data_IF_667368528342
#
_entry.id   IF_667368528342
#
_cell.length_a   1.000
_cell.length_b   1.000
_cell.length_c   1.000
_cell.angle_alpha   90.00
_cell.angle_beta   90.00
_cell.angle_gamma   90.00
#
_symmetry.space_group_name_H-M   'P 1'
#
loop_
_entity.id
_entity.type
_entity.pdbx_description
1 polymer ?
#
# COMPACT_ATOMS: atom_id res chain seq x y z
N UNK A 1 27.09 -2.18 -34.63
CA UNK A 1 27.41 -2.00 -33.12
C UNK A 1 28.69 -2.24 -32.34
N UNK A 2 28.98 -1.52 -31.59
CA UNK A 2 30.35 -1.22 -30.99
C UNK A 2 30.63 -2.32 -30.34
N UNK A 3 31.75 -2.92 -29.99
CA UNK A 3 32.46 -3.89 -28.87
C UNK A 3 32.62 -3.46 -27.31
N UNK A 4 30.34 -3.89 -27.27
CA UNK A 4 30.27 -4.07 -25.95
C UNK A 4 31.86 -4.16 -24.95
N UNK A 5 32.25 -3.43 -24.05
CA UNK A 5 33.07 -3.78 -23.06
C UNK A 5 32.57 -4.60 -22.31
N UNK A 6 33.33 -6.33 -22.28
CA UNK A 6 32.25 -7.18 -20.83
C UNK A 6 32.51 -6.41 -19.46
N UNK A 7 31.57 -6.30 -18.94
CA UNK A 7 31.21 -5.81 -17.17
C UNK A 7 30.86 -6.62 -16.66
N UNK A 8 30.96 -7.82 -16.60
CA UNK A 8 30.32 -9.08 -15.93
C UNK A 8 28.72 -9.35 -16.08
N UNK A 9 28.39 -9.87 -14.38
CA UNK A 9 27.09 -10.25 -14.36
C UNK A 9 26.13 -8.93 -13.27
N UNK A 10 24.80 -8.67 -14.26
CA UNK A 10 23.98 -8.40 -13.42
C UNK A 10 22.89 -9.17 -12.75
N UNK A 11 22.59 -9.44 -11.64
CA UNK A 11 21.19 -9.64 -10.83
C UNK A 11 20.19 -9.33 -11.12
N UNK A 12 18.99 -9.18 -11.38
CA UNK A 12 17.60 -8.91 -11.19
C UNK A 12 16.97 -9.29 -10.11
N UNK A 13 16.18 -8.94 -8.94
CA UNK A 13 15.04 -10.00 -8.33
C UNK A 13 14.24 -8.70 -8.00
N UNK A 14 12.97 -9.79 -7.80
CA UNK A 14 11.37 -9.11 -7.09
C UNK A 14 11.12 -9.86 -5.64
N UNK A 15 11.50 -8.83 -4.83
CA UNK A 15 10.70 -9.56 -4.08
C UNK A 15 9.35 -8.61 -3.30
N UNK A 16 9.02 -9.14 -1.90
CA UNK A 16 7.90 -8.69 -1.48
C UNK A 16 6.38 -9.37 -2.17
N UNK A 17 4.82 -8.57 -2.37
CA UNK A 17 3.89 -8.83 -2.68
C UNK A 17 4.23 -8.62 -4.27
N UNK A 18 3.26 -8.68 -5.27
CA UNK A 18 3.43 -7.95 -6.72
C UNK A 18 2.89 -7.10 -6.45
N UNK A 19 3.14 -5.51 -7.54
CA UNK A 19 2.22 -4.65 -8.21
C UNK A 19 2.14 -4.65 -9.58
N UNK A 20 1.33 -3.93 -10.54
CA UNK A 20 1.32 -3.58 -11.39
C UNK A 20 2.69 -2.62 -12.00
N UNK A 21 3.48 -2.83 -13.13
CA UNK A 21 4.79 -2.05 -13.59
C UNK A 21 6.09 -3.15 -13.79
N UNK A 22 5.97 -4.14 -12.54
CA UNK A 22 7.52 -4.92 -12.10
C UNK A 22 8.14 -5.71 -13.04
N UNK A 23 7.41 -6.10 -14.07
CA UNK A 23 7.70 -6.51 -16.07
C UNK A 23 8.43 -5.19 -16.40
N UNK A 24 7.87 -3.67 -16.50
CA UNK A 24 8.34 -2.63 -16.79
C UNK A 24 10.03 -2.34 -16.21
N UNK A 25 10.36 -2.58 -15.27
CA UNK A 25 11.59 -2.45 -14.30
C UNK A 25 12.39 -3.61 -15.34
N UNK A 26 11.99 -4.41 -15.05
CA UNK A 26 12.96 -5.86 -15.56
C UNK A 26 12.86 -6.06 -16.64
N UNK A 27 12.27 -5.22 -18.00
CA UNK A 27 12.42 -5.39 -19.11
C UNK A 27 13.61 -3.92 -19.45
N UNK A 28 13.43 -2.43 -19.01
CA UNK A 28 14.01 -2.09 -19.09
C UNK A 28 15.73 -1.88 -18.31
N UNK A 29 15.40 -2.67 -17.32
CA UNK A 29 16.89 -2.87 -16.66
C UNK A 29 17.34 -3.83 -17.29
N UNK A 30 16.96 -5.28 -18.29
CA UNK A 30 17.61 -6.15 -19.15
C UNK A 30 18.09 -5.74 -20.23
N UNK A 31 17.30 -5.00 -20.93
CA UNK A 31 17.62 -3.95 -22.17
C UNK A 31 18.65 -3.32 -22.25
N UNK A 32 18.86 -2.35 -20.82
CA UNK A 32 19.86 -1.11 -20.53
C UNK A 32 21.36 -1.91 -20.38
N UNK A 33 21.22 -3.30 -19.18
CA UNK A 33 22.20 -4.12 -19.07
C UNK A 33 22.90 -4.81 -20.07
N UNK A 34 22.01 -5.26 -20.96
CA UNK A 34 22.95 -6.45 -21.84
C UNK A 34 23.63 -4.83 -23.08
N UNK A 35 22.92 -3.59 -23.12
CA UNK A 35 23.64 -3.24 -24.14
C UNK A 35 25.08 -1.87 -23.70
N UNK A 36 25.06 -2.20 -22.02
CA UNK A 36 25.84 -1.50 -21.51
C UNK A 36 26.80 -2.93 -20.92
N UNK A 37 26.77 -4.00 -21.75
CA UNK A 37 27.82 -5.33 -22.04
C UNK A 37 27.65 -6.03 -20.57
N UNK A 38 26.43 -6.08 -20.33
CA UNK A 38 26.44 -6.97 -18.98
C UNK A 38 25.53 -8.30 -19.29
N UNK A 39 26.59 -9.74 -18.68
CA UNK A 39 25.33 -10.67 -18.77
C UNK A 39 24.15 -10.61 -17.56
N UNK A 40 22.84 -10.31 -18.03
CA UNK A 40 21.70 -10.37 -17.36
C UNK A 40 20.88 -12.27 -16.68
N UNK A 41 21.14 -12.23 -15.04
CA UNK A 41 21.07 -13.16 -14.39
C UNK A 41 19.16 -13.02 -13.93
N UNK A 42 18.38 -12.60 -14.32
CA UNK A 42 17.06 -12.95 -13.70
C UNK A 42 16.89 -14.09 -12.87
N UNK A 43 17.09 -13.58 -11.39
CA UNK A 43 16.58 -14.33 -10.14
C UNK A 43 15.02 -14.93 -9.79
N UNK A 44 14.52 -15.92 -9.73
CA UNK A 44 13.70 -16.78 -9.73
C UNK A 44 13.15 -16.44 -7.99
N UNK A 45 11.79 -16.13 -7.42
CA UNK A 45 10.97 -15.43 -6.70
C UNK A 45 12.27 -15.10 -5.50
N UNK A 46 12.85 -14.02 -6.06
CA UNK A 46 13.34 -13.12 -5.16
C UNK A 46 14.53 -13.25 -4.73
N UNK A 47 14.96 -13.66 -3.03
CA UNK A 47 15.95 -13.99 -2.33
C UNK A 47 15.71 -15.39 -2.22
N UNK A 48 14.44 -16.12 -2.20
CA UNK A 48 14.14 -17.52 -1.98
C UNK A 48 15.28 -18.03 -1.98
N UNK A 49 16.00 -18.78 -3.24
CA UNK A 49 16.76 -19.87 -3.44
C UNK A 49 18.39 -19.00 -2.77
N UNK A 50 18.35 -18.18 -3.17
CA UNK A 50 19.91 -17.30 -2.91
C UNK A 50 20.20 -17.30 -1.52
N UNK A 51 19.12 -17.50 -1.05
CA UNK A 51 18.96 -17.26 0.90
C UNK A 51 18.93 -18.80 1.40
N UNK A 52 19.13 -19.62 0.52
CA UNK A 52 18.77 -20.90 1.13
C UNK A 52 20.58 -21.49 0.20
N UNK A 53 21.40 -20.66 -0.52
CA UNK A 53 22.64 -21.01 -0.81
C UNK A 53 22.63 -21.65 -2.00
N UNK A 54 21.49 -21.74 -2.96
CA UNK A 54 21.08 -21.95 -4.28
C UNK A 54 21.40 -21.32 -5.07
N UNK A 55 22.37 -22.28 -6.22
CA UNK A 55 22.42 -21.03 -7.42
C UNK A 55 21.76 -21.28 -8.96
N UNK A 56 20.87 -22.58 -8.69
CA UNK A 56 20.49 -22.68 -10.43
C UNK A 56 19.00 -21.99 -10.81
N UNK A 57 18.25 -21.44 -9.50
CA UNK A 57 17.10 -20.90 -10.07
C UNK A 57 17.61 -19.52 -10.69
N UNK A 58 17.56 -19.13 -11.69
CA UNK A 58 18.15 -18.13 -12.47
C UNK A 58 17.53 -18.11 -13.81
N UNK A 59 16.87 -17.42 -14.79
CA UNK A 59 17.33 -17.43 -15.88
C UNK A 59 17.91 -16.39 -16.67
N UNK A 60 18.75 -16.77 -17.88
CA UNK A 60 19.55 -15.69 -18.32
C UNK A 60 18.47 -14.85 -19.41
N UNK A 61 18.69 -13.13 -18.97
CA UNK A 61 17.55 -12.94 -19.68
C UNK A 61 18.38 -12.01 -21.08
N UNK A 62 17.36 -12.24 -22.49
CA UNK A 62 17.55 -11.30 -23.29
C UNK A 62 16.80 -10.61 -23.53
N UNK A 63 17.34 -9.84 -24.56
CA UNK A 63 16.06 -8.48 -24.37
C UNK A 63 14.91 -9.10 -25.51
N UNK A 64 15.16 -10.66 -26.32
CA UNK A 64 13.75 -11.21 -26.62
C UNK A 64 12.85 -11.49 -25.56
N UNK A 65 13.82 -12.03 -24.57
CA UNK A 65 12.39 -12.54 -23.41
C UNK A 65 12.01 -11.99 -23.18
N UNK A 66 12.38 -10.51 -22.95
CA UNK A 66 11.87 -9.03 -22.27
C UNK A 66 11.19 -8.03 -23.05
N UNK A 67 10.76 -8.34 -24.42
CA UNK A 67 10.02 -7.68 -25.63
C UNK A 67 8.59 -7.82 -25.15
N UNK A 68 8.18 -6.53 -24.98
CA UNK A 68 6.55 -6.44 -24.56
C UNK A 68 6.02 -7.05 -23.47
N UNK A 69 7.20 -7.40 -22.72
CA UNK A 69 6.75 -7.34 -20.73
C UNK A 69 6.28 -6.30 -20.10
N UNK A 70 6.26 -5.23 -20.40
CA UNK A 70 6.15 -3.98 -19.47
C UNK A 70 5.02 -3.83 -19.57
N UNK A 71 4.00 -4.12 -20.37
CA UNK A 71 2.54 -3.69 -20.28
C UNK A 71 1.89 -4.83 -19.53
N UNK A 72 2.37 -5.69 -18.96
CA UNK A 72 1.61 -6.95 -18.59
C UNK A 72 1.98 -7.04 -17.18
N UNK A 73 0.70 -7.21 -16.29
CA UNK A 73 0.82 -7.43 -15.18
C UNK A 73 1.58 -8.69 -14.44
N UNK A 74 1.67 -8.88 -12.52
CA UNK A 74 2.46 -9.84 -12.60
C UNK A 74 4.08 -9.59 -12.61
N UNK A 75 4.38 -10.71 -12.78
CA UNK A 75 5.60 -10.92 -12.30
C UNK A 75 6.55 -12.22 -13.52
N UNK A 76 7.54 -11.91 -14.50
CA UNK A 76 7.86 -12.98 -15.60
C UNK A 76 8.89 -13.63 -14.29
N UNK A 77 9.52 -12.94 -13.28
CA UNK A 77 10.34 -13.93 -12.51
C UNK A 77 9.80 -14.31 -11.39
N UNK A 78 8.71 -14.41 -10.68
CA UNK A 78 8.11 -14.51 -9.79
C UNK A 78 8.48 -13.84 -8.45
N UNK A 79 8.25 -13.76 -7.25
CA UNK A 79 8.02 -13.24 -6.10
C UNK A 79 8.70 -13.39 -4.84
N UNK A 80 8.92 -13.28 -3.77
CA UNK A 80 9.09 -14.28 -2.35
C UNK A 80 9.03 -12.82 -1.72
N UNK A 81 8.58 -13.15 -0.22
CA UNK A 81 8.65 -12.56 0.68
C UNK A 81 9.79 -12.81 1.55
N UNK A 82 11.18 -13.72 0.99
CA UNK A 82 11.90 -14.07 1.59
C UNK A 82 12.73 -12.54 2.07
N UNK A 83 13.38 -13.00 3.37
CA UNK A 83 13.83 -11.17 3.64
C UNK A 83 15.36 -12.15 4.45
N UNK A 84 16.16 -12.01 3.67
CA UNK A 84 17.75 -12.50 4.21
C UNK A 84 18.23 -11.88 5.34
N UNK A 85 17.97 -10.35 5.42
CA UNK A 85 18.78 -9.68 6.64
C UNK A 85 18.20 -9.93 8.08
N UNK A 86 16.79 -11.18 8.29
CA UNK A 86 16.56 -11.80 9.37
C UNK A 86 17.60 -12.78 10.04
N UNK A 87 18.58 -13.26 8.92
CA UNK A 87 19.24 -14.48 9.74
C UNK A 87 21.05 -14.05 8.62
N UNK A 88 21.98 -13.96 9.85
CA UNK A 88 23.22 -14.30 9.28
C UNK A 88 23.39 -15.84 8.21
N UNK A 89 23.04 -16.71 8.31
CA UNK A 89 23.30 -17.75 7.53
C UNK A 89 22.74 -17.42 5.96
N UNK A 90 21.38 -16.74 6.57
CA UNK A 90 20.74 -16.49 5.24
C UNK A 90 21.26 -15.64 3.93
N UNK A 91 22.17 -14.18 4.80
CA UNK A 91 22.60 -12.91 4.32
C UNK A 91 23.93 -13.67 3.88
N UNK A 92 24.97 -14.75 4.29
CA UNK A 92 25.60 -15.53 3.92
C UNK A 92 25.63 -16.05 3.00
N UNK A 93 24.51 -16.61 2.76
CA UNK A 93 24.17 -17.79 1.36
C UNK A 93 23.76 -16.84 0.37
N UNK A 94 23.17 -15.71 0.73
CA UNK A 94 22.81 -14.77 -1.05
C UNK A 94 24.09 -14.51 -1.22
N UNK A 95 25.28 -13.32 -0.10
CA UNK A 95 26.49 -13.05 -0.68
C UNK A 95 27.11 -14.32 -1.12
N UNK A 96 27.34 -15.31 -0.79
CA UNK A 96 28.67 -16.28 -1.46
C UNK A 96 27.73 -17.27 -2.96
N UNK A 97 26.47 -16.98 -2.86
CA UNK A 97 25.85 -17.19 -4.38
C UNK A 97 25.77 -16.62 -5.08
N UNK A 98 25.86 -14.95 -4.88
CA UNK A 98 26.14 -13.94 -5.83
C UNK A 98 27.43 -14.29 -6.51
N UNK A 99 28.33 -14.21 -5.08
CA UNK A 99 30.04 -14.44 -5.68
C UNK A 99 30.14 -15.63 -6.43
N UNK A 100 29.37 -16.51 -6.66
CA UNK A 100 29.75 -17.83 -7.04
C UNK A 100 29.73 -17.75 -8.47
N UNK A 101 28.23 -16.89 -8.61
CA UNK A 101 27.45 -16.75 -9.64
C UNK A 101 28.23 -15.38 -10.54
N UNK A 102 29.27 -14.56 -9.87
CA UNK A 102 29.66 -13.63 -10.54
C UNK A 102 29.63 -12.72 -10.98
N UNK A 103 28.33 -12.02 -10.09
CA UNK A 103 27.54 -11.03 -9.87
C UNK A 103 28.46 -9.90 -8.95
N UNK A 104 28.46 -8.91 -10.53
CA UNK A 104 29.05 -7.59 -9.85
C UNK A 104 28.19 -5.63 -9.77
N UNK A 105 27.30 -6.45 -10.03
CA UNK A 105 25.26 -5.48 -10.10
C UNK A 105 24.33 -6.37 -9.72
N UNK A 106 23.40 -5.68 -9.01
CA UNK A 106 22.13 -5.94 -8.54
C UNK A 106 21.55 -5.44 -8.54
N UNK A 107 20.44 -5.42 -9.08
CA UNK A 107 18.95 -4.30 -8.90
C UNK A 107 17.89 -5.33 -8.52
N UNK A 108 17.42 -4.98 -7.28
CA UNK A 108 16.36 -5.67 -6.41
C UNK A 108 14.92 -4.29 -6.67
N UNK A 109 14.27 -5.34 -7.04
CA UNK A 109 12.36 -4.57 -7.21
C UNK A 109 11.47 -5.07 -5.98
N UNK A 110 11.57 -3.87 -5.41
CA UNK A 110 10.39 -4.11 -3.70
C UNK A 110 9.95 -2.76 -2.95
N UNK A 111 9.16 -3.49 -1.79
CA UNK A 111 8.85 -2.27 -0.75
C UNK A 111 10.40 -2.69 0.40
N UNK A 112 9.66 -2.16 1.69
CA UNK A 112 10.52 -1.79 2.45
C UNK A 112 11.57 -2.79 2.50
N UNK A 113 10.64 -3.90 3.10
CA UNK A 113 11.77 -5.42 3.74
C UNK A 113 12.91 -6.05 2.26
N UNK A 114 12.55 -5.61 1.24
CA UNK A 114 13.10 -5.82 -0.13
C UNK A 114 14.23 -4.64 -0.30
N UNK A 115 14.34 -3.25 0.28
CA UNK A 115 15.09 -1.93 -0.03
C UNK A 115 16.04 -2.45 0.88
N UNK A 116 15.75 -2.95 2.06
CA UNK A 116 16.26 -2.98 3.71
C UNK A 116 17.09 -4.00 3.27
N UNK A 117 16.85 -5.14 3.04
CA UNK A 117 17.42 -6.73 2.02
C UNK A 117 18.15 -6.24 1.37
N UNK A 118 18.81 -5.79 0.38
CA UNK A 118 19.16 -4.91 -0.64
C UNK A 118 20.17 -4.09 -0.13
N UNK A 119 19.81 -2.81 0.97
CA UNK A 119 21.03 -2.24 1.59
C UNK A 119 22.06 -2.79 2.31
N UNK A 120 21.23 -4.42 3.05
CA UNK A 120 22.42 -4.98 3.82
C UNK A 120 23.05 -5.92 3.06
N UNK A 121 22.85 -5.99 1.82
CA UNK A 121 23.81 -7.03 1.04
C UNK A 121 24.98 -5.83 -0.07
N UNK A 122 24.40 -4.72 0.06
CA UNK A 122 25.40 -3.32 -0.08
C UNK A 122 26.46 -3.79 0.72
N UNK A 123 25.84 -3.29 2.05
CA UNK A 123 27.07 -2.96 3.06
C UNK A 123 28.31 -4.33 3.39
N UNK A 124 27.50 -5.46 3.33
CA UNK A 124 27.83 -6.68 3.46
C UNK A 124 29.30 -7.29 2.71
N UNK A 125 28.83 -6.73 1.25
CA UNK A 125 29.77 -7.16 0.01
C UNK A 125 30.89 -6.46 0.16
N UNK A 126 31.08 -5.54 0.64
CA UNK A 126 32.94 -4.87 1.15
C UNK A 126 32.83 -3.83 -0.43
N UNK A 127 32.08 -3.88 -0.77
CA UNK A 127 32.22 -2.83 -2.33
C UNK A 127 32.27 -3.92 -3.67
N UNK A 128 32.34 -5.05 -3.40
CA UNK A 128 32.19 -6.29 -4.38
C UNK A 128 30.93 -6.10 -5.17
N UNK A 129 30.02 -5.76 -4.92
CA UNK A 129 28.20 -5.62 -5.60
C UNK A 129 28.17 -4.28 -5.38
N UNK A 130 27.74 -3.28 -6.62
CA UNK A 130 27.03 -2.40 -6.48
C UNK A 130 25.61 -2.70 -6.55
N UNK A 131 24.87 -2.16 -5.94
CA UNK A 131 23.19 -2.36 -5.95
C UNK A 131 22.42 -1.43 -5.87
N UNK A 132 21.43 -1.51 -7.03
CA UNK A 132 20.24 -0.41 -7.10
C UNK A 132 19.23 -1.06 -6.62
N UNK A 133 18.42 -0.11 -5.42
CA UNK A 133 16.86 -0.93 -5.52
C UNK A 133 15.59 0.41 -5.91
N UNK A 134 14.67 -0.61 -6.62
CA UNK A 134 13.72 0.09 -7.42
C UNK A 134 12.48 -0.22 -6.60
N UNK A 135 12.18 0.97 -6.13
CA UNK A 135 10.78 1.14 -4.78
C UNK A 135 9.62 0.83 -5.41
N UNK A 136 8.74 0.27 -5.20
CA UNK A 136 7.92 -0.94 -5.29
C UNK A 136 6.68 -1.15 -4.33
N UNK A 137 5.81 -0.17 -4.41
CA UNK A 137 4.64 -0.25 -3.48
C UNK A 137 3.44 0.13 -3.95
N UNK A 138 1.87 -0.21 -4.05
CA UNK A 138 0.53 0.18 -4.53
C UNK A 138 0.06 1.04 -3.38
N UNK A 139 1.20 0.91 -1.47
CA UNK A 139 0.50 1.71 -0.74
C UNK A 139 1.06 3.25 -0.77
N UNK A 140 2.00 3.65 -1.72
CA UNK A 140 2.37 4.80 -1.71
C UNK A 140 3.35 5.24 -0.61
N UNK A 141 3.58 4.46 0.16
CA UNK A 141 4.15 4.76 1.82
C UNK A 141 5.57 4.50 1.77
N UNK A 142 6.29 5.25 0.71
CA UNK A 142 7.57 5.48 0.68
C UNK A 142 8.31 6.90 0.39
N UNK A 143 9.37 7.53 0.83
CA UNK A 143 8.93 9.03 1.10
C UNK A 143 10.55 8.91 -0.22
N UNK A 144 9.82 8.80 -1.14
CA UNK A 144 10.56 9.70 -2.21
C UNK A 144 10.11 10.91 -3.12
N UNK A 145 11.12 12.26 -3.83
CA UNK A 145 11.33 13.28 -3.63
C UNK A 145 10.40 13.69 -4.44
N UNK A 146 10.00 15.26 -3.91
CA UNK A 146 9.10 15.84 -4.59
C UNK A 146 7.36 14.84 -4.02
N UNK A 147 6.39 14.81 -5.07
CA UNK A 147 5.44 14.24 -4.54
C UNK A 147 4.98 12.24 -5.30
N UNK A 148 6.28 12.32 -5.99
CA UNK A 148 6.42 11.40 -6.88
C UNK A 148 5.94 9.88 -6.25
N UNK A 149 4.66 9.43 -6.94
CA UNK A 149 4.16 8.33 -6.36
C UNK A 149 5.45 6.96 -6.55
N UNK A 150 5.23 6.39 -5.71
CA UNK A 150 5.88 4.42 -6.10
C UNK A 150 4.90 4.32 -7.48
N UNK A 151 5.97 3.29 -8.11
CA UNK A 151 5.44 2.39 -8.60
C UNK A 151 4.53 1.34 -8.59
N UNK A 152 3.12 1.44 -9.49
CA UNK A 152 2.19 0.67 -9.28
C UNK A 152 0.88 1.02 -8.60
N UNK A 153 1.00 2.47 -7.59
CA UNK A 153 0.48 2.72 -7.02
C UNK A 153 -0.70 3.36 -7.90
N UNK A 154 -0.13 4.11 -9.54
CA UNK A 154 -1.17 5.04 -9.85
C UNK A 154 -2.71 3.85 -10.49
N UNK A 155 -1.67 2.60 -11.06
CA UNK A 155 -2.53 1.40 -11.04
C UNK A 155 -3.66 1.10 -10.42
N UNK A 156 -3.05 0.68 -9.44
CA UNK A 156 -3.74 0.23 -8.21
C UNK A 156 -5.01 1.29 -7.77
N UNK A 157 -4.90 2.08 -8.06
CA UNK A 157 -5.76 3.45 -7.66
C UNK A 157 -6.72 3.23 -9.06
N UNK A 158 -6.58 3.45 -10.20
CA UNK A 158 -7.32 3.24 -11.31
C UNK A 158 -8.20 2.21 -11.21
N UNK A 159 -7.65 0.93 -11.00
CA UNK A 159 -8.57 -0.11 -10.83
C UNK A 159 -9.38 -0.45 -9.88
N UNK A 160 -8.98 0.07 -8.73
CA UNK A 160 -9.66 0.47 -7.81
C UNK A 160 -10.97 1.55 -7.82
N UNK A 161 -10.91 2.52 -8.56
CA UNK A 161 -11.83 3.49 -8.82
C UNK A 161 -12.89 2.62 -9.80
N UNK A 162 -12.60 2.00 -10.96
CA UNK A 162 -13.38 1.23 -11.60
C UNK A 162 -14.38 0.23 -10.76
N UNK A 163 -13.74 -0.42 -9.92
CA UNK A 163 -14.40 -1.56 -9.18
C UNK A 163 -15.68 -0.34 -7.80
N UNK A 164 -14.48 0.43 -7.51
CA UNK A 164 -15.85 1.50 -6.73
C UNK A 164 -17.07 1.81 -6.92
N UNK A 165 -16.67 2.38 -8.11
CA UNK A 165 -17.88 2.84 -9.18
C UNK A 165 -19.07 1.68 -9.58
N UNK A 166 -18.83 0.53 -9.86
CA UNK A 166 -19.64 -0.47 -9.75
C UNK A 166 -20.28 -1.05 -8.80
N UNK A 167 -19.26 -0.81 -7.76
CA UNK A 167 -20.25 -1.18 -6.34
C UNK A 167 -21.25 -0.17 -6.05
N UNK A 168 -20.74 1.63 -6.01
CA UNK A 168 -21.73 2.25 -5.71
C UNK A 168 -22.85 2.25 -6.74
N UNK A 169 -22.76 1.92 -8.02
CA UNK A 169 -23.79 1.83 -8.73
C UNK A 169 -24.76 0.44 -8.45
N UNK A 170 -24.28 -0.59 -8.12
CA UNK A 170 -25.31 -1.88 -7.15
C UNK A 170 -25.90 -1.12 -5.82
N UNK A 171 -24.82 -0.38 -4.92
CA UNK A 171 -25.61 0.18 -4.02
C UNK A 171 -26.50 1.12 -4.31
N UNK A 172 -26.61 1.79 -5.07
CA UNK A 172 -27.94 2.88 -5.85
C UNK A 172 -28.88 1.99 -5.98
N UNK A 173 -28.56 0.55 -7.29
CA UNK A 173 -29.26 0.05 -7.61
C UNK A 173 -30.80 -0.79 -6.30
N UNK A 174 -29.64 -1.16 -5.31
CA UNK A 174 -29.79 -2.26 -4.27
C UNK A 174 -30.58 -1.24 -2.85
N UNK A 175 -30.64 -0.16 -2.87
CA UNK A 175 -30.88 0.57 -1.78
C UNK A 175 -30.07 0.15 -0.64
N UNK A 176 -28.56 -0.21 -0.99
CA UNK A 176 -27.50 -0.80 0.04
C UNK A 176 -26.63 -0.04 0.99
N UNK A 177 -25.87 -0.30 1.47
CA UNK A 177 -24.37 0.58 1.95
C UNK A 177 -23.00 -0.89 1.50
N UNK A 178 -22.03 -0.50 1.17
CA UNK A 178 -20.76 -0.81 1.41
C UNK A 178 -20.01 -0.31 2.16
N UNK A 179 -19.60 -1.60 2.84
CA UNK A 179 -17.99 -1.04 3.84
C UNK A 179 -16.59 -1.72 3.14
N UNK A 180 -15.91 -0.95 2.09
CA UNK A 180 -14.40 -1.78 1.83
C UNK A 180 -13.42 -1.10 2.32
N UNK A 181 -12.49 -1.85 2.45
CA UNK A 181 -11.29 -2.09 3.00
C UNK A 181 -10.03 -2.46 2.34
N UNK A 182 -10.05 -1.15 1.86
CA UNK A 182 -8.58 -0.73 1.03
C UNK A 182 -7.45 -1.24 1.33
N UNK A 183 -6.35 -1.95 0.74
CA UNK A 183 -5.18 -2.57 1.14
C UNK A 183 -4.20 -1.38 1.21
N UNK A 184 -3.20 -1.26 2.17
CA UNK A 184 -2.16 -0.45 2.78
C UNK A 184 -2.19 -0.44 4.06
N UNK A 185 -1.49 -0.68 5.17
CA UNK A 185 -1.24 -1.09 6.18
C UNK A 185 -0.17 0.46 6.94
N UNK A 186 0.83 0.67 6.14
CA UNK A 186 1.39 1.50 6.48
C UNK A 186 0.98 3.48 6.78
N UNK A 187 0.29 3.48 5.33
CA UNK A 187 -0.96 4.77 5.34
C UNK A 187 -2.05 4.66 4.20
N UNK A 188 -2.97 5.92 4.43
CA UNK A 188 -3.82 5.33 3.81
C UNK A 188 -3.89 5.63 2.50
N UNK A 189 -2.83 5.96 1.75
CA UNK A 189 -2.90 6.98 0.31
C UNK A 189 -3.70 6.08 -0.62
N UNK A 190 -3.70 4.55 -0.83
CA UNK A 190 -4.35 4.28 -2.02
C UNK A 190 -6.19 4.05 -1.45
N UNK A 191 -6.63 4.35 -0.19
CA UNK A 191 -7.78 4.03 0.68
C UNK A 191 -8.59 5.64 -0.06
N UNK A 192 -6.99 6.63 0.15
CA UNK A 192 -8.13 8.28 0.11
C UNK A 192 -8.17 8.44 -1.96
N UNK A 193 -6.85 7.62 -2.33
CA UNK A 193 -6.69 7.93 -3.81
C UNK A 193 -7.87 7.17 -4.53
N UNK A 194 -8.52 6.03 -3.62
CA UNK A 194 -9.84 5.17 -4.62
C UNK A 194 -10.89 6.00 -4.07
N UNK A 195 -11.03 6.40 -3.20
CA UNK A 195 -12.17 7.03 -2.31
C UNK A 195 -12.53 8.59 -2.85
N UNK A 196 -11.43 9.17 -3.21
CA UNK A 196 -11.58 10.93 -4.04
C UNK A 196 -11.63 10.11 -5.04
N UNK A 197 -11.34 9.81 -6.03
CA UNK A 197 -11.69 9.87 -7.18
C UNK A 197 -12.51 8.80 -7.81
N UNK A 198 -13.24 8.13 -6.97
CA UNK A 198 -13.97 7.10 -7.31
C UNK A 198 -15.53 7.76 -6.18
N UNK A 199 -15.48 8.78 -6.05
CA UNK A 199 -16.64 9.59 -5.22
C UNK A 199 -17.26 8.28 -4.08
N UNK A 200 -16.59 7.76 -3.51
CA UNK A 200 -17.17 7.10 -2.50
C UNK A 200 -17.75 7.96 -1.22
N UNK A 201 -18.52 7.81 -1.11
CA UNK A 201 -19.94 8.38 -0.20
C UNK A 201 -18.80 8.64 1.17
N UNK A 202 -18.20 7.96 2.07
CA UNK A 202 -17.13 8.00 2.90
C UNK A 202 -15.96 7.58 2.68
N UNK A 203 -14.68 7.69 2.73
CA UNK A 203 -13.46 7.67 2.99
C UNK A 203 -12.71 7.68 4.39
N UNK A 204 -11.99 6.85 4.88
CA UNK A 204 -11.54 6.96 6.41
C UNK A 204 -10.43 6.32 6.52
N UNK A 205 -9.28 6.93 7.07
CA UNK A 205 -7.82 7.19 6.95
C UNK A 205 -7.35 6.92 8.33
N UNK A 206 -6.28 6.14 9.09
CA UNK A 206 -5.36 6.26 9.84
C UNK A 206 -4.55 7.64 10.10
N UNK A 207 -4.46 8.33 9.27
CA UNK A 207 -3.87 9.76 9.44
C UNK A 207 -4.66 10.85 9.98
N UNK A 208 -5.79 10.81 9.86
CA UNK A 208 -7.27 11.87 10.59
C UNK A 208 -6.89 11.86 11.64
N UNK A 209 -7.08 10.47 12.47
CA UNK A 209 -6.89 10.63 13.56
C UNK A 209 -6.10 11.50 14.55
N UNK A 210 -5.04 11.80 13.82
CA UNK A 210 -3.50 12.32 14.39
C UNK A 210 -2.78 11.96 15.71
N UNK A 211 -3.05 12.81 16.42
CA UNK A 211 -2.72 11.92 18.13
C UNK A 211 -3.72 11.32 18.98
N UNK A 212 -4.75 11.18 18.79
CA UNK A 212 -5.72 10.88 18.79
C UNK A 212 -6.14 9.10 18.92
N UNK A 213 -6.39 8.49 19.47
CA UNK A 213 -6.36 7.06 19.53
C UNK A 213 -7.28 6.67 18.44
N UNK A 214 -7.41 5.76 17.70
CA UNK A 214 -8.19 5.42 16.53
C UNK A 214 -9.00 4.07 17.30
N UNK A 215 -10.34 4.61 17.30
CA UNK A 215 -11.24 3.53 18.02
C UNK A 215 -12.18 3.27 17.40
N UNK A 216 -12.89 1.70 17.36
CA UNK A 216 -13.93 1.21 16.57
C UNK A 216 -15.14 1.79 16.62
N UNK A 217 -15.27 2.46 17.77
CA UNK A 217 -16.28 3.12 17.83
C UNK A 217 -16.70 4.63 17.54
N UNK A 218 -15.47 5.25 16.86
CA UNK A 218 -15.53 6.60 15.98
C UNK A 218 -15.50 6.10 14.86
N UNK A 219 -14.72 5.15 14.17
CA UNK A 219 -15.36 4.68 12.98
C UNK A 219 -16.25 4.70 12.84
N UNK A 220 -17.40 3.43 13.14
CA UNK A 220 -18.69 3.16 13.50
C UNK A 220 -19.46 4.52 13.26
N UNK A 221 -18.98 5.26 14.67
CA UNK A 221 -20.29 6.63 14.41
C UNK A 221 -19.83 7.77 13.08
N UNK A 222 -18.62 7.40 12.55
CA UNK A 222 -18.60 8.18 11.63
C UNK A 222 -19.07 7.81 10.37
N UNK A 223 -19.34 6.29 10.20
CA UNK A 223 -19.97 5.55 9.17
C UNK A 223 -21.21 5.64 9.58
N UNK A 224 -22.14 5.63 10.64
CA UNK A 224 -23.25 5.79 11.33
C UNK A 224 -24.31 7.39 10.66
N UNK A 225 -23.31 8.49 10.87
CA UNK A 225 -23.28 9.96 10.48
C UNK A 225 -23.54 10.32 9.42
N UNK A 226 -22.86 9.36 8.91
CA UNK A 226 -22.77 9.27 6.87
C UNK A 226 -24.13 9.00 6.26
N UNK A 227 -24.73 7.81 7.06
CA UNK A 227 -26.10 7.06 6.65
C UNK A 227 -26.97 7.58 7.24
N UNK A 228 -27.07 8.36 8.57
CA UNK A 228 -28.00 9.24 8.88
C UNK A 228 -27.97 10.33 8.30
N UNK A 229 -27.19 11.45 7.89
CA UNK A 229 -27.13 12.42 7.08
C UNK A 229 -27.52 12.15 5.53
N UNK A 230 -27.26 11.06 5.16
CA UNK A 230 -27.66 10.63 3.71
C UNK A 230 -29.81 10.38 3.38
N UNK A 231 -29.81 9.59 4.60
CA UNK A 231 -31.20 9.38 4.69
C UNK A 231 -32.13 10.23 5.26
N UNK A 232 -31.58 11.54 5.65
CA UNK A 232 -32.38 12.86 5.84
C UNK A 232 -32.44 14.07 4.64
N UNK A 233 -31.45 12.96 3.50
CA UNK A 233 -31.61 14.11 2.08
C UNK A 233 -32.19 12.98 1.36
N UNK A 234 -33.00 11.95 1.70
CA UNK A 234 -33.93 11.03 0.83
C UNK A 234 -32.88 9.81 0.44
N UNK A 235 -31.88 9.58 0.86
CA UNK A 235 -30.61 8.68 -0.13
C UNK A 235 -30.91 7.32 1.10
N UNK A 236 -30.96 6.27 0.44
CA UNK A 236 -30.58 5.22 1.25
C UNK A 236 -29.62 3.93 1.09
N UNK A 237 -27.72 4.51 0.08
CA UNK A 237 -26.96 4.00 -0.34
C UNK A 237 -25.84 4.78 0.02
N UNK A 238 -25.10 4.35 -0.08
CA UNK A 238 -23.41 5.14 -0.31
C UNK A 238 -22.53 3.73 0.11
N UNK A 239 -21.34 4.19 0.10
CA UNK A 239 -19.94 3.48 0.00
C UNK A 239 -18.64 4.45 0.85
N UNK A 240 -18.42 2.96 2.26
CA UNK A 240 -17.76 3.92 3.00
C UNK A 240 -16.07 2.77 2.45
N UNK A 241 -15.53 3.74 2.14
CA UNK A 241 -14.20 3.14 2.35
C UNK A 241 -12.87 3.31 2.95
N UNK A 242 -12.62 2.01 4.04
CA UNK A 242 -11.39 2.01 5.03
C UNK A 242 -9.97 2.22 4.43
N UNK A 243 -9.17 2.11 5.21
CA UNK A 243 -7.88 1.81 4.62
C UNK A 243 -7.70 0.69 5.89
N UNK A 244 -6.75 -0.13 5.65
CA UNK A 244 -6.29 -1.36 5.95
C UNK A 244 -5.69 -1.15 7.18
N UNK A 245 -4.84 -0.15 7.12
CA UNK A 245 -4.25 0.59 8.76
C UNK A 245 -4.83 1.03 9.51
N UNK A 246 -6.14 1.07 9.38
CA UNK A 246 -6.76 1.55 10.76
C UNK A 246 -6.93 0.39 11.51
N UNK A 247 -7.44 -0.96 11.26
CA UNK A 247 -7.58 -2.29 12.35
C UNK A 247 -5.79 -2.06 13.19
N UNK A 248 -4.68 -1.90 12.66
CA UNK A 248 -3.14 -1.39 13.05
C UNK A 248 -3.49 -0.74 14.25
N UNK A 249 -3.99 0.65 13.80
CA UNK A 249 -4.01 1.73 14.66
C UNK A 249 -5.15 1.15 16.02
N UNK A 250 -6.06 0.85 16.17
CA UNK A 250 -7.19 0.32 16.71
C UNK A 250 -6.24 -0.30 17.76
N UNK A 251 -5.39 -1.71 17.07
CA UNK A 251 -4.84 -2.43 18.04
C UNK A 251 -5.85 -3.54 19.02
N UNK A 252 -4.81 -4.56 19.49
CA UNK A 252 -5.72 -5.68 19.72
C UNK A 252 -6.93 -5.42 21.26
N UNK A 253 -6.15 -4.43 21.79
CA UNK A 253 -7.53 -4.00 22.83
C UNK A 253 -8.38 -3.13 22.28
N UNK A 254 -8.49 -2.48 21.82
CA UNK A 254 -9.68 -0.91 20.70
C UNK A 254 -10.48 -2.28 19.68
N UNK A 255 -10.00 -3.23 19.27
CA UNK A 255 -10.63 -4.24 18.08
C UNK A 255 -11.58 -5.27 19.25
N UNK A 256 -11.61 -5.97 20.38
CA UNK A 256 -11.97 -6.57 21.54
C UNK A 256 -12.81 -6.01 22.24
N UNK A 257 -12.36 -5.22 22.65
CA UNK A 257 -13.76 -4.41 23.16
C UNK A 257 -14.96 -3.44 22.32
N UNK A 258 -14.44 -3.88 20.96
CA UNK A 258 -15.84 -3.44 20.02
C UNK A 258 -16.45 -4.39 19.38
N UNK A 259 -16.30 -5.72 19.72
CA UNK A 259 -16.61 -7.11 19.25
C UNK A 259 -17.90 -7.18 20.15
N UNK A 260 -19.12 -7.24 19.42
CA UNK A 260 -20.49 -8.01 19.90
C UNK A 260 -20.13 -9.37 20.45
N UNK A 261 -20.25 -9.32 22.02
CA UNK A 261 -19.86 -10.72 22.61
C UNK A 261 -18.53 -11.22 22.88
N UNK A 262 -17.66 -10.08 22.66
CA UNK A 262 -15.97 -10.19 22.96
C UNK A 262 -14.95 -11.21 22.15
N UNK A 263 -15.63 -11.93 21.15
CA UNK A 263 -14.45 -12.79 20.79
C UNK A 263 -14.07 -12.01 19.16
N UNK A 264 -12.22 -12.11 19.09
CA UNK A 264 -12.37 -11.58 17.67
C UNK A 264 -11.81 -13.07 16.54
N UNK A 265 -12.43 -14.92 17.59
CA UNK A 265 -12.17 -15.69 16.76
C UNK A 265 -13.31 -15.71 15.81
N UNK A 266 -14.40 -15.27 15.46
CA UNK A 266 -15.37 -15.03 14.62
C UNK A 266 -15.33 -14.50 13.37
N UNK A 267 -13.69 -13.14 13.47
CA UNK A 267 -13.51 -12.56 12.45
C UNK A 267 -11.98 -13.39 11.56
N UNK A 268 -11.66 -14.48 11.76
CA UNK A 268 -10.54 -14.99 11.48
C UNK A 268 -9.70 -15.74 12.20
N UNK A 269 -8.64 -16.46 12.25
CA UNK A 269 -7.51 -17.11 12.99
C UNK A 269 -6.94 -16.08 14.01
N UNK A 270 -7.04 -16.20 15.36
CA UNK A 270 -6.63 -15.07 16.48
C UNK A 270 -4.86 -16.35 16.32
N UNK A 271 -4.03 -15.63 15.43
CA UNK A 271 -3.04 -16.05 15.21
C UNK A 271 -2.09 -15.06 15.86
N UNK A 272 -1.17 -15.49 16.28
CA UNK A 272 -0.20 -14.33 17.55
C UNK A 272 1.53 -14.55 17.16
N UNK A 273 2.08 -13.70 17.13
CA UNK A 273 3.88 -13.73 16.59
C UNK A 273 4.69 -14.50 17.87
N UNK A 274 5.68 -14.50 17.16
CA UNK A 274 6.72 -15.03 18.93
C UNK A 274 6.49 -14.42 19.39
N UNK A 275 6.17 -13.19 19.66
CA UNK A 275 6.34 -12.20 20.86
C UNK A 275 5.20 -12.03 21.40
N UNK A 276 3.78 -12.83 20.81
CA UNK A 276 2.45 -13.36 21.28
C UNK A 276 1.77 -11.42 20.86
N UNK A 277 1.82 -10.77 20.25
CA UNK A 277 0.88 -9.63 19.83
C UNK A 277 -0.33 -10.61 18.71
N UNK A 278 -1.13 -10.25 18.44
CA UNK A 278 -2.16 -11.12 17.60
C UNK A 278 -1.62 -10.41 15.92
N UNK A 279 -1.85 -11.35 14.63
CA UNK A 279 -1.31 -11.12 13.55
C UNK A 279 -2.77 -10.14 13.48
N UNK A 280 -2.72 -8.72 13.16
CA UNK A 280 -4.32 -7.90 12.70
C UNK A 280 -4.64 -8.46 11.21
N UNK A 281 -3.58 -8.74 10.63
CA UNK A 281 -3.56 -9.36 9.19
C UNK A 281 -4.68 -10.11 8.67
N UNK A 282 -4.75 -10.97 9.93
CA UNK A 282 -5.72 -12.64 9.49
C UNK A 282 -6.80 -12.25 10.21
N UNK A 283 -7.29 -10.98 10.33
CA UNK A 283 -8.72 -10.82 10.94
C UNK A 283 -9.55 -10.16 9.80
N UNK A 284 -10.57 -10.54 9.44
CA UNK A 284 -11.60 -10.00 8.25
C UNK A 284 -12.23 -9.08 9.28
N UNK A 285 -11.39 -7.98 8.75
CA UNK A 285 -11.48 -6.32 9.38
C UNK A 285 -13.06 -5.52 8.76
N UNK A 286 -13.42 -6.16 7.25
CA UNK A 286 -14.28 -5.43 6.81
C UNK A 286 -15.45 -6.63 7.53
N UNK A 287 -15.72 -7.64 7.72
CA UNK A 287 -16.70 -8.32 8.82
C UNK A 287 -16.70 -7.19 10.01
N UNK A 288 -15.90 -7.62 10.19
CA UNK A 288 -16.06 -6.94 11.61
C UNK A 288 -16.78 -5.58 11.71
N UNK A 289 -16.03 -4.66 11.07
CA UNK A 289 -16.92 -3.81 10.99
C UNK A 289 -18.13 -2.95 10.47
N UNK A 290 -18.63 -4.17 9.60
CA UNK A 290 -20.16 -4.45 9.13
C UNK A 290 -20.91 -5.08 10.40
N UNK A 291 -20.26 -5.85 11.05
CA UNK A 291 -21.47 -6.59 12.29
C UNK A 291 -21.31 -5.56 13.09
N UNK A 292 -20.71 -4.53 13.63
CA UNK A 292 -20.59 -3.85 14.71
C UNK A 292 -21.54 -2.24 14.27
N UNK A 293 -21.33 -2.08 12.75
CA UNK A 293 -22.00 -0.87 12.37
C UNK A 293 -23.82 -1.60 12.27
N UNK A 294 -23.70 -2.60 11.83
CA UNK A 294 -25.19 -2.84 11.86
C UNK A 294 -25.96 -3.45 13.09
N UNK A 295 -25.25 -3.93 14.15
CA UNK A 295 -25.76 -4.05 15.34
C UNK A 295 -26.32 -2.62 16.10
N UNK A 296 -25.15 -1.50 15.89
CA UNK A 296 -25.73 -0.10 16.39
C UNK A 296 -26.89 0.43 15.67
N UNK A 297 -26.78 -0.03 14.01
CA UNK A 297 -28.04 0.95 13.58
C UNK A 297 -29.26 0.25 14.24
N UNK A 298 -28.96 -1.08 14.16
CA UNK A 298 -30.25 -1.96 14.90
C UNK A 298 -30.98 -0.90 16.62
N UNK A 299 -29.51 -0.70 17.06
CA UNK A 299 -30.24 -0.10 18.40
C UNK A 299 -30.44 1.28 17.99
N UNK A 300 -30.31 2.29 17.19
CA UNK A 300 -31.42 3.38 16.47
C UNK A 300 -32.00 3.48 15.56
N UNK A 301 -32.79 1.76 15.92
CA UNK A 301 -33.94 1.63 14.92
C UNK A 301 -33.59 1.62 13.65
N UNK A 302 -32.44 1.58 13.01
CA UNK A 302 -32.22 1.48 11.52
C UNK A 302 -32.09 0.41 10.94
N UNK A 303 -32.91 -0.02 10.20
CA UNK A 303 -32.06 -1.34 9.05
C UNK A 303 -32.19 -0.81 7.98
N UNK A 304 -31.04 -1.42 7.50
CA UNK A 304 -30.21 -1.35 6.42
C UNK A 304 -29.56 -2.59 6.23
N UNK A 305 -29.19 -3.19 4.46
CA UNK A 305 -28.23 -3.97 4.09
C UNK A 305 -27.14 -3.32 4.49
N UNK A 306 -26.47 -4.03 4.95
CA UNK A 306 -24.75 -3.51 4.94
C UNK A 306 -23.69 -4.76 3.89
N UNK A 307 -22.81 -4.29 3.12
CA UNK A 307 -21.89 -5.80 2.44
C UNK A 307 -20.65 -5.11 2.74
N UNK A 308 -19.61 -6.48 3.44
CA UNK A 308 -18.25 -5.67 3.62
C UNK A 308 -17.61 -6.20 2.10
N UNK A 309 -16.33 -5.40 1.70
CA UNK A 309 -16.10 -6.30 0.54
C UNK A 309 -14.38 -5.30 0.88
N UNK A 310 -13.37 -6.60 -0.01
CA UNK A 310 -12.12 -6.10 0.35
C UNK A 310 -11.58 -5.67 -0.96
N UNK A 311 -10.87 -4.89 -1.42
CA UNK A 311 -10.18 -4.31 -2.31
C UNK A 311 -8.70 -4.08 -2.12
N UNK A 312 -7.50 -5.14 -2.66
CA UNK A 312 -6.18 -5.51 -2.75
C UNK A 312 -5.63 -6.52 -3.70
N UNK A 313 -5.96 -7.63 -3.38
CA UNK A 313 -5.04 -8.96 -4.24
C UNK A 313 -5.11 -8.66 -5.64
N UNK A 314 -6.78 -8.48 -5.90
CA UNK A 314 -6.66 -7.95 -7.27
C UNK A 314 -6.31 -6.78 -8.12
N UNK A 315 -5.98 -5.66 -7.32
CA UNK A 315 -5.41 -4.68 -8.07
C UNK A 315 -3.63 -4.83 -7.67
N UNK A 316 -3.09 -5.96 -7.55
CA UNK A 316 -1.53 -6.10 -7.24
C UNK A 316 -1.25 -6.83 -8.80
N UNK A 317 -1.70 -7.09 -9.49
CA UNK A 317 -1.38 -7.62 -11.21
C UNK A 317 -2.09 -7.20 -12.39
N UNK A 318 -3.05 -5.78 -11.92
CA UNK A 318 -3.48 -5.33 -12.98
C UNK A 318 -2.15 -5.15 -13.98
N UNK A 319 -2.63 -4.99 -14.97
CA UNK A 319 -1.80 -4.49 -16.26
C UNK A 319 -1.64 -3.08 -16.14
N UNK A 320 -0.33 -2.43 -16.12
CA UNK A 320 -0.20 -1.02 -15.64
C UNK A 320 -0.33 -0.46 -16.78
N UNK A 321 -1.42 0.81 -16.17
CA UNK A 321 -1.58 2.11 -16.81
C UNK A 321 -0.87 2.67 -17.60
N UNK A 322 -0.45 3.51 -18.67
CA UNK A 322 0.33 4.04 -18.96
C UNK A 322 1.63 5.10 -18.39
N UNK A 323 0.96 5.24 -17.16
CA UNK A 323 1.88 6.00 -16.38
C UNK A 323 2.67 5.04 -15.69
N UNK A 324 2.50 4.06 -15.10
CA UNK A 324 3.13 3.01 -15.14
C UNK A 324 3.57 2.12 -15.95
N UNK A 325 3.18 2.10 -16.95
CA UNK A 325 4.35 1.84 -18.17
C UNK A 325 5.28 2.06 -18.37
N UNK A 326 5.19 3.64 -18.80
CA UNK A 326 6.53 4.62 -18.41
C UNK A 326 7.62 4.98 -17.64
N UNK A 327 6.66 4.77 -16.49
CA UNK A 327 7.69 5.22 -15.45
C UNK A 327 8.46 4.39 -14.29
N UNK A 328 8.01 2.68 -15.17
CA UNK A 328 8.98 2.07 -14.55
C UNK A 328 9.84 1.31 -15.28
N UNK A 329 10.15 1.93 -16.80
CA UNK A 329 10.77 2.00 -17.64
C UNK A 329 12.32 3.01 -17.39
N UNK A 330 11.58 3.65 -17.26
CA UNK A 330 13.08 5.04 -16.83
C UNK A 330 13.07 4.34 -14.97
N UNK A 331 12.63 3.96 -14.13
CA UNK A 331 13.12 3.64 -13.30
C UNK A 331 13.91 2.08 -13.25
N UNK A 332 13.96 1.48 -14.24
CA UNK A 332 14.56 -0.14 -14.89
C UNK A 332 15.92 0.53 -15.73
N UNK A 333 15.86 1.73 -16.29
CA UNK A 333 17.20 2.51 -17.02
C UNK A 333 17.78 3.00 -15.69
N UNK A 334 17.48 4.33 -15.13
CA UNK A 334 17.56 4.28 -13.94
C UNK A 334 19.13 3.60 -12.87
N UNK A 335 18.01 2.93 -13.00
CA UNK A 335 18.57 1.45 -11.99
C UNK A 335 20.68 1.01 -12.64
N UNK A 336 20.17 0.97 -13.67
CA UNK A 336 21.50 0.53 -14.60
C UNK A 336 22.47 1.49 -14.87
N UNK A 337 21.88 3.16 -14.66
CA UNK A 337 22.78 4.21 -15.19
C UNK A 337 22.77 4.79 -13.73
N UNK A 338 22.86 4.26 -12.85
CA UNK A 338 23.44 4.51 -11.32
C UNK A 338 24.33 3.36 -11.04
N UNK A 339 23.81 2.13 -11.92
CA UNK A 339 24.93 1.03 -11.44
C UNK A 339 26.34 1.13 -11.98
N UNK A 340 26.26 2.07 -13.17
CA UNK A 340 27.73 2.24 -13.96
C UNK A 340 28.00 3.79 -13.61
N UNK A 341 27.59 4.46 -13.07
CA UNK A 341 27.84 5.30 -12.14
C UNK A 341 29.37 5.19 -11.32
N UNK A 342 30.35 6.49 -10.78
CA UNK A 342 30.75 6.18 -10.00
C UNK A 342 30.48 6.14 -8.43
N UNK A 343 29.64 6.86 -8.43
CA UNK A 343 28.26 6.96 -6.94
C UNK A 343 28.07 5.54 -6.62
N UNK A 344 27.91 4.64 -7.47
CA UNK A 344 27.56 3.52 -6.98
C UNK A 344 28.71 2.34 -6.72
N UNK A 345 29.74 2.85 -6.48
CA UNK A 345 31.01 2.16 -5.78
C UNK A 345 31.00 3.09 -4.46
N UNK A 346 30.71 4.02 -4.09
CA UNK A 346 30.56 5.05 -2.99
C UNK A 346 29.48 4.66 -2.00
N UNK A 347 27.61 4.23 -2.72
CA UNK A 347 26.63 3.98 -2.17
C UNK A 347 25.85 2.90 -2.42
N UNK A 348 24.84 2.38 -2.12
CA UNK A 348 24.16 1.23 -2.68
C UNK A 348 22.44 2.60 -2.52
N UNK A 349 21.61 2.61 -3.85
CA UNK A 349 20.46 3.78 -4.02
C UNK A 349 19.36 3.18 -3.99
N UNK A 350 18.37 3.43 -3.72
CA UNK A 350 17.06 3.38 -4.04
C UNK A 350 16.69 4.51 -5.29
N UNK A 351 16.39 3.55 -6.43
CA UNK A 351 16.23 4.78 -7.94
C UNK A 351 14.97 5.50 -7.58
N UNK A 352 14.90 6.64 -8.33
CA UNK A 352 13.98 7.66 -8.29
C UNK A 352 14.30 8.99 -9.18
N UNK A 353 12.94 9.80 -9.36
CA UNK A 353 13.09 10.40 -10.21
C UNK A 353 12.68 11.80 -10.11
N UNK A 354 13.08 12.89 -10.16
CA UNK A 354 12.62 13.77 -9.96
C UNK A 354 12.54 14.75 -11.49
N UNK A 355 11.41 15.86 -11.37
CA UNK A 355 11.27 16.35 -12.96
C UNK A 355 11.94 15.94 -14.36
N UNK A 356 12.07 14.40 -13.97
CA UNK A 356 12.38 13.63 -15.18
C UNK A 356 14.26 13.76 -15.07
N UNK A 357 14.73 13.75 -13.88
CA UNK A 357 16.10 13.40 -13.62
C UNK A 357 15.92 12.43 -12.78
N UNK A 358 17.05 11.41 -13.11
CA UNK A 358 17.61 10.26 -12.39
C UNK A 358 18.15 11.02 -10.82
N UNK A 359 17.70 10.18 -9.38
CA UNK A 359 18.25 10.83 -8.44
C UNK A 359 18.26 9.75 -7.54
N UNK A 360 19.34 9.62 -7.48
CA UNK A 360 19.55 7.75 -6.53
C UNK A 360 19.48 8.11 -5.00
N UNK A 361 18.47 7.73 -4.33
CA UNK A 361 18.50 8.02 -3.25
C UNK A 361 19.45 7.38 -2.07
N UNK A 362 20.73 7.43 -1.49
CA UNK A 362 21.52 6.54 -0.50
C UNK A 362 20.51 5.66 0.24
N UNK A 363 21.01 4.50 0.97
CA UNK A 363 20.08 3.49 1.31
C UNK A 363 19.87 4.07 2.86
N UNK A 364 20.94 4.74 3.60
CA UNK A 364 21.43 5.62 5.10
C UNK A 364 20.10 6.73 4.92
N UNK A 365 19.84 7.59 3.69
CA UNK A 365 18.59 8.58 4.02
C UNK A 365 17.18 7.90 4.15
N UNK A 366 17.08 6.57 3.97
CA UNK A 366 16.08 5.49 3.63
C UNK A 366 15.44 4.96 4.55
N UNK A 367 16.80 4.85 5.60
CA UNK A 367 16.08 4.21 6.53
C UNK A 367 15.80 5.07 7.87
N UNK A 368 15.36 4.63 8.67
CA UNK A 368 14.73 5.49 10.08
C UNK A 368 15.54 4.88 11.68
N UNK A 369 16.80 5.89 11.29
CA UNK A 369 17.82 5.36 12.62
C UNK A 369 17.07 5.10 14.09
N UNK A 370 16.39 5.22 14.13
CA UNK A 370 15.59 4.85 15.67
C UNK A 370 15.19 3.39 15.13
N UNK A 371 14.61 3.12 14.34
CA UNK A 371 14.11 1.91 13.93
C UNK A 371 14.61 0.49 13.20
N UNK A 372 16.24 0.93 12.48
CA UNK A 372 15.99 0.45 11.20
C UNK A 372 15.75 -0.33 9.91
N UNK A 373 14.76 0.36 9.66
CA UNK A 373 13.63 0.08 9.19
C UNK A 373 13.64 1.55 7.84
N UNK A 374 12.70 1.13 6.73
CA UNK A 374 12.19 2.25 5.71
C UNK A 374 11.37 3.16 6.81
N UNK A 375 11.86 4.58 6.00
CA UNK A 375 10.51 5.33 6.78
C UNK A 375 9.58 5.37 5.73
N UNK A 376 8.45 5.95 6.64
CA UNK A 376 6.92 5.72 6.03
C UNK A 376 6.30 6.93 5.46
N UNK A 377 5.97 7.42 4.41
CA UNK A 377 5.55 8.18 4.06
C UNK A 377 4.23 8.41 4.17
N UNK A 378 3.45 9.06 4.90
CA UNK A 378 2.22 9.68 5.27
C UNK A 378 1.09 10.51 4.86
N UNK A 379 0.27 10.18 4.58
CA UNK A 379 -1.07 11.12 4.08
C UNK A 379 -0.93 12.14 4.75
N UNK A 380 -0.67 13.47 4.02
CA UNK A 380 -0.78 14.68 4.73
C UNK A 380 -2.02 15.40 4.99
N UNK A 381 -2.58 15.34 6.04
CA UNK A 381 -4.15 15.79 6.49
C UNK A 381 -4.34 17.05 6.64
N UNK A 382 -3.33 17.96 7.08
CA UNK A 382 -3.12 19.33 6.78
C UNK A 382 -3.50 20.33 5.57
N UNK A 383 -3.25 18.73 4.46
CA UNK A 383 -2.93 19.78 3.28
C UNK A 383 -4.40 20.09 2.49
N UNK A 384 -4.43 21.10 1.55
CA UNK A 384 -5.70 21.27 0.85
C UNK A 384 -6.13 19.80 0.49
N UNK A 385 -5.07 19.23 -0.67
CA UNK A 385 -5.47 17.75 -1.27
C UNK A 385 -6.43 17.19 -0.38
N UNK A 386 -6.02 16.78 1.00
CA UNK A 386 -6.67 15.74 1.78
C UNK A 386 -8.24 17.18 2.27
N UNK A 387 -8.07 18.40 2.11
CA UNK A 387 -9.37 19.47 2.75
C UNK A 387 -10.38 18.97 1.51
N UNK A 388 -9.95 18.91 0.55
CA UNK A 388 -10.74 18.97 -0.88
C UNK A 388 -11.41 17.64 -1.10
N UNK A 389 -10.25 16.56 -0.24
CA UNK A 389 -11.38 14.84 -0.44
C UNK A 389 -12.39 15.01 0.85
N UNK A 390 -12.41 15.73 1.80
CA UNK A 390 -13.26 15.83 2.95
C UNK A 390 -14.49 16.41 2.18
N UNK A 391 -14.05 17.56 1.47
CA UNK A 391 -15.67 18.63 1.18
C UNK A 391 -16.23 17.52 0.05
N UNK A 392 -16.05 16.28 -0.41
CA UNK A 392 -16.64 16.02 -1.20
C UNK A 392 -17.26 14.04 -0.39
N UNK A 393 -16.61 14.46 0.69
CA UNK A 393 -17.27 13.03 1.81
C UNK A 393 -18.63 13.49 2.21
N UNK A 394 -19.26 12.75 2.67
CA UNK A 394 -20.50 12.39 3.11
C UNK A 394 -19.95 12.38 4.58
N UNK A 395 -19.97 13.55 5.70
CA UNK A 395 -19.42 13.27 7.11
C UNK A 395 -20.41 14.23 7.93
N UNK A 396 -20.64 14.15 9.49
CA UNK A 396 -20.96 14.96 10.13
C UNK A 396 -20.32 15.99 10.28
N UNK A 397 -20.94 17.28 10.44
CA UNK A 397 -19.73 18.51 10.06
C UNK A 397 -20.41 19.44 11.34
N UNK A 398 -19.78 20.40 11.79
CA UNK A 398 -19.99 21.57 12.67
C UNK A 398 -21.58 22.02 12.21
N UNK A 399 -21.59 22.37 11.47
CA UNK A 399 -22.82 23.50 10.73
C UNK A 399 -24.09 22.29 11.15
N UNK A 400 -23.85 21.19 11.14
CA UNK A 400 -25.14 19.96 10.98
C UNK A 400 -25.27 20.12 12.35
N UNK A 401 -24.97 20.56 13.32
CA UNK A 401 -25.10 20.70 14.75
C UNK A 401 -25.39 22.43 15.19
N UNK A 402 -25.40 23.32 14.39
CA UNK A 402 -25.43 24.88 14.51
C UNK A 402 -26.44 25.07 13.60
N UNK A 403 -27.04 24.47 12.64
CA UNK A 403 -28.15 25.06 12.20
C UNK A 403 -29.40 23.96 13.10
N UNK A 404 -30.62 24.46 13.27
CA UNK A 404 -31.56 23.70 14.09
C UNK A 404 -32.46 23.04 13.39
N UNK A 405 -32.98 23.51 12.31
CA UNK A 405 -33.83 22.69 11.15
C UNK A 405 -33.17 20.84 10.43
N UNK A 406 -31.48 21.73 10.56
CA UNK A 406 -30.58 20.52 9.90
C UNK A 406 -30.95 19.42 10.95
N UNK A 407 -30.13 19.65 11.98
CA UNK A 407 -29.95 19.33 13.34
C UNK A 407 -31.42 18.42 13.63
N UNK A 408 -32.64 19.11 13.60
CA UNK A 408 -33.97 18.38 13.55
C UNK A 408 -34.42 16.79 13.10
N UNK A 409 -33.78 17.55 11.08
CA UNK A 409 -33.79 16.67 10.33
C UNK A 409 -32.44 15.20 11.17
N UNK A 410 -32.11 15.07 11.11
CA UNK A 410 -30.79 14.14 11.77
C UNK A 410 -31.49 13.36 12.51
N UNK A 411 -32.04 14.12 14.08
CA UNK A 411 -32.16 13.28 14.89
C UNK A 411 -33.22 12.86 14.71
N UNK A 412 -34.60 13.27 13.82
CA UNK A 412 -35.29 12.24 13.20
C UNK A 412 -35.28 11.19 12.94
N UNK A 413 -33.49 10.81 11.41
CA UNK A 413 -33.45 9.48 11.39
C UNK A 413 -33.68 8.35 11.71
N UNK A 414 -33.14 9.43 13.13
CA UNK A 414 -32.90 7.85 14.47
C UNK A 414 -33.84 8.02 16.00
N UNK A 415 -34.93 8.73 15.39
CA UNK A 415 -36.00 8.98 16.57
C UNK A 415 -35.89 9.97 18.52
N UNK A 416 -34.14 10.73 17.82
CA UNK A 416 -33.73 11.31 18.89
C UNK A 416 -34.34 12.37 18.82
N UNK A 417 -34.02 13.53 20.12
CA UNK A 417 -34.21 14.93 20.48
C UNK A 417 -32.72 15.43 20.26
N UNK A 418 -32.93 16.66 19.75
CA UNK A 418 -31.62 17.29 18.68
C UNK A 418 -30.79 17.28 19.83
N UNK A 419 -30.60 17.61 20.92
CA UNK A 419 -29.78 17.30 22.29
C UNK A 419 -29.24 15.82 22.86
N UNK A 420 -30.23 15.47 22.16
CA UNK A 420 -29.76 13.70 22.41
C UNK A 420 -28.65 13.37 21.49
N UNK A 421 -29.12 13.53 20.05
CA UNK A 421 -28.14 13.59 18.61
C UNK A 421 -26.62 14.30 18.99
N UNK A 422 -26.86 15.19 19.65
CA UNK A 422 -25.94 16.13 19.84
C UNK A 422 -25.17 15.53 20.74
N UNK A 423 -25.54 15.00 22.07
CA UNK A 423 -24.95 14.01 23.06
C UNK A 423 -23.78 13.10 21.67
N UNK A 424 -24.30 12.25 21.50
CA UNK A 424 -24.05 11.18 21.01
C UNK A 424 -23.21 11.25 20.06
N UNK A 425 -23.05 12.25 18.85
CA UNK A 425 -22.37 12.07 18.00
C UNK A 425 -21.85 13.61 17.59
N UNK A 426 -21.54 14.49 18.51
CA UNK A 426 -21.06 15.74 18.37
C UNK A 426 -19.78 15.71 19.11
N UNK A 427 -19.32 14.95 19.50
CA UNK A 427 -17.75 14.58 19.84
C UNK A 427 -16.73 14.46 18.60
N UNK A 428 -17.95 14.04 17.20
CA UNK A 428 -16.80 13.43 16.03
C UNK A 428 -16.68 14.50 15.18
N UNK A 429 -16.93 16.15 15.53
CA UNK A 429 -16.52 17.59 15.29
C UNK A 429 -16.30 18.41 16.42
N UNK A 430 -15.97 17.26 17.45
CA UNK A 430 -14.83 18.43 18.66
C UNK A 430 -16.24 18.99 19.70
N UNK A 431 -17.25 19.20 19.20
CA UNK A 431 -18.15 19.21 20.08
C UNK A 431 -18.17 18.78 21.70
N UNK A 432 -18.18 19.06 22.73
CA UNK A 432 -18.21 18.53 24.53
C UNK A 432 -19.52 18.42 24.58
#
# INVERSE_FOLDING_TARGET
>A
MGNATKRGKMGILVGGGPAPGINGVIAAATIEGINEGYEVLGFRDGFKWLAQGETKNYTRLSIDDVTGIHIKGGSVLGTARTNPAKSETSMHNVLDSLAKLGVTALVTIGGDDTGFSASNVYAKAGGKIRVAHVPKTIDNDLPLPGSTPTFGFETARHYGVHLLRNLTEDARTTSRWYIIISMGRAAGHLALGIGKAGAATLTIIPEEFRDQPVTAEAVCDMIIGAIIKRRAEGSHYGVAVLAEGLIESMGEKGLVSAVPGGSLERYGKVVRDDHGHLRLGEIEFGRLMKDIVTARLEQLGLKMTLIDKDLGYELRCADPIPFDAEYTRDLGYGAVKFLLSPDAGKFGAVISFDDGKLVPLPFEKMINPKTGRMQVRKVNVEGEAYECACHYMIRLEKEDFEDVAHLDKLAAVVSMTPDQFKARFGYLVGLK
#
